data_IF_077097444138
#
_entry.id   IF_077097444138
#
_cell.length_a   1.000
_cell.length_b   1.000
_cell.length_c   1.000
_cell.angle_alpha   90.00
_cell.angle_beta   90.00
_cell.angle_gamma   90.00
#
_symmetry.space_group_name_H-M   'P 1'
#
loop_
_entity.id
_entity.type
_entity.pdbx_description
1 polymer ?
#
# COMPACT_ATOMS: atom_id res chain seq x y z
N UNK A 1 -8.46 3.46 -11.84
CA UNK A 1 -7.98 4.08 -10.64
C UNK A 1 -6.58 5.23 -10.71
N UNK A 2 -6.80 6.11 -11.22
CA UNK A 2 -5.48 7.08 -11.52
C UNK A 2 -4.76 7.05 -10.61
N UNK A 3 -3.39 6.33 -10.67
CA UNK A 3 -2.73 6.18 -9.90
C UNK A 3 -1.83 7.47 -9.08
N UNK A 4 -2.01 8.68 -9.99
CA UNK A 4 -1.64 10.57 -9.06
C UNK A 4 -2.45 10.87 -8.10
N UNK A 5 -3.97 10.32 -8.47
CA UNK A 5 -4.84 10.36 -7.53
C UNK A 5 -4.60 9.62 -6.39
N UNK A 6 -3.98 8.08 -6.26
CA UNK A 6 -4.11 7.65 -4.72
C UNK A 6 -2.53 8.18 -4.54
N UNK A 7 -1.84 9.06 -4.97
CA UNK A 7 -0.52 9.23 -4.35
C UNK A 7 -0.95 10.54 -3.08
N UNK A 8 -1.71 11.31 -4.40
CA UNK A 8 -2.21 12.70 -3.50
C UNK A 8 -2.63 12.45 -2.49
N UNK A 9 -3.67 11.44 -2.25
CA UNK A 9 -4.69 11.01 -0.94
C UNK A 9 -3.83 10.19 -0.17
N UNK A 10 -2.78 9.51 -0.43
CA UNK A 10 -2.24 9.27 0.46
C UNK A 10 -1.21 9.78 1.53
N UNK A 11 -0.47 11.21 0.49
CA UNK A 11 -0.07 12.17 1.38
C UNK A 11 -0.25 12.97 2.66
N UNK A 12 -2.39 13.07 2.38
CA UNK A 12 -2.71 13.81 3.54
C UNK A 12 -3.41 12.94 4.69
N UNK A 13 -3.03 11.78 4.66
CA UNK A 13 -3.23 10.88 5.72
C UNK A 13 -2.34 11.16 7.00
N UNK A 14 -2.90 11.08 8.25
CA UNK A 14 -2.04 11.19 9.45
C UNK A 14 -1.48 10.19 9.80
N UNK A 15 -0.66 9.90 10.37
CA UNK A 15 0.28 8.54 10.74
C UNK A 15 -0.70 7.42 11.36
N UNK A 16 -1.49 7.74 11.79
CA UNK A 16 -2.41 6.30 12.21
C UNK A 16 -2.87 5.53 11.24
N UNK A 17 -3.47 6.12 10.68
CA UNK A 17 -4.55 6.01 9.18
C UNK A 17 -3.77 5.65 8.29
N UNK A 18 -2.59 6.13 7.71
CA UNK A 18 -0.85 5.90 6.93
C UNK A 18 -1.03 4.41 7.61
N UNK A 19 -0.40 3.63 8.85
CA UNK A 19 -0.39 2.52 9.70
C UNK A 19 -1.28 1.59 8.99
N UNK A 20 -2.51 2.08 9.29
CA UNK A 20 -3.89 1.33 9.26
C UNK A 20 -3.92 0.58 7.56
N UNK A 21 -3.86 1.50 6.75
CA UNK A 21 -4.00 1.18 5.07
C UNK A 21 -2.24 0.31 4.85
N UNK A 22 -1.42 0.60 5.60
CA UNK A 22 -0.17 0.08 5.15
C UNK A 22 -0.42 -1.91 5.93
N UNK A 23 -1.20 -1.97 6.87
CA UNK A 23 -1.33 -3.32 7.23
C UNK A 23 -2.24 -4.01 6.82
N UNK A 24 -3.54 -2.88 6.11
CA UNK A 24 -5.14 -3.25 4.87
C UNK A 24 -4.17 -4.11 3.91
N UNK A 25 -3.41 -2.80 3.41
CA UNK A 25 -2.50 -3.62 2.14
C UNK A 25 -1.85 -4.92 1.93
N UNK A 26 -1.11 -4.88 3.45
CA UNK A 26 -0.09 -6.14 3.78
C UNK A 26 -1.21 -7.27 3.62
N UNK A 27 -2.32 -7.58 4.72
CA UNK A 27 -2.94 -8.16 4.42
C UNK A 27 -3.85 -8.66 3.19
N UNK A 28 -4.53 -7.79 2.39
CA UNK A 28 -4.49 -8.20 1.22
C UNK A 28 -3.88 -9.01 0.06
N UNK A 29 -2.37 -8.57 0.37
CA UNK A 29 -1.71 -8.87 -0.84
C UNK A 29 -1.20 -10.56 -0.18
N UNK A 30 -1.70 -10.95 1.31
CA UNK A 30 -1.19 -12.23 1.93
C UNK A 30 -2.32 -12.77 1.54
N UNK A 31 -3.37 -12.52 1.01
CA UNK A 31 -4.89 -13.41 0.59
C UNK A 31 -4.72 -13.67 -0.94
N UNK A 32 -4.22 -12.52 -1.44
CA UNK A 32 -3.74 -12.62 -2.80
C UNK A 32 -2.96 -13.82 -3.32
N UNK A 33 -1.85 -13.82 -2.74
CA UNK A 33 -1.13 -14.81 -2.26
C UNK A 33 -1.35 -16.18 -1.93
N UNK A 34 -2.04 -16.50 -1.20
CA UNK A 34 -3.22 -17.87 -0.62
C UNK A 34 -4.05 -18.09 -2.03
N UNK A 35 -4.37 -17.16 -2.20
CA UNK A 35 -5.48 -17.77 -3.70
C UNK A 35 -4.85 -17.98 -4.82
N UNK A 36 -3.30 -17.46 -5.09
CA UNK A 36 -2.56 -17.58 -6.20
C UNK A 36 -2.24 -19.30 -6.34
N UNK A 37 -1.48 -19.42 -4.53
CA UNK A 37 -0.84 -20.48 -4.30
C UNK A 37 -2.14 -21.88 -4.37
N UNK A 38 -3.30 -21.41 -3.86
CA UNK A 38 -4.12 -22.39 -4.04
C UNK A 38 -4.80 -22.46 -5.41
N UNK A 39 -4.64 -22.06 -6.39
CA UNK A 39 -5.01 -22.07 -7.68
C UNK A 39 -6.36 -21.72 -8.06
N UNK A 40 -7.37 -20.87 -7.04
CA UNK A 40 -8.03 -20.44 -7.33
C UNK A 40 -8.47 -19.34 -8.11
N UNK A 41 -9.52 -18.97 -8.88
CA UNK A 41 -9.27 -17.69 -9.90
C UNK A 41 -8.47 -16.57 -9.07
N UNK A 42 -7.46 -16.25 -9.77
CA UNK A 42 -6.23 -15.50 -9.34
C UNK A 42 -6.59 -14.37 -10.44
N UNK A 43 -6.26 -12.89 -10.05
CA UNK A 43 -6.59 -12.08 -11.04
C UNK A 43 -5.02 -11.37 -10.47
N UNK A 44 -4.07 -11.90 -11.88
CA UNK A 44 -2.25 -11.54 -11.54
C UNK A 44 -2.16 -9.97 -11.18
N UNK A 45 -3.13 -9.18 -11.68
CA UNK A 45 -3.08 -7.56 -12.09
C UNK A 45 -3.40 -7.23 -10.58
N UNK A 46 -4.40 -7.65 -9.62
CA UNK A 46 -4.71 -7.37 -8.47
C UNK A 46 -3.57 -7.35 -7.30
N UNK A 47 -2.61 -8.26 -7.55
CA UNK A 47 -1.64 -8.17 -6.98
C UNK A 47 -0.16 -7.58 -7.11
N UNK A 48 -0.15 -7.33 -8.32
CA UNK A 48 0.80 -6.24 -9.20
C UNK A 48 0.33 -5.26 -8.31
N UNK A 49 -1.39 -4.29 -8.56
CA UNK A 49 -1.90 -3.35 -7.75
C UNK A 49 -1.52 -3.01 -6.82
N UNK A 50 -1.65 -3.82 -5.45
CA UNK A 50 -1.79 -4.76 -3.65
C UNK A 50 -0.12 -3.62 -3.70
N UNK A 51 0.60 -5.04 -4.58
CA UNK A 51 2.16 -4.13 -4.34
C UNK A 51 2.73 -2.78 -4.58
N UNK A 52 2.11 -2.27 -5.45
CA UNK A 52 2.46 -0.75 -6.04
C UNK A 52 1.67 -0.22 -4.83
N UNK A 53 0.68 0.03 -4.70
CA UNK A 53 -0.08 0.75 -3.08
C UNK A 53 0.89 0.67 -2.16
N UNK A 54 1.04 -0.61 -1.49
CA UNK A 54 2.15 -0.70 -0.62
C UNK A 54 3.32 -0.06 -0.72
N UNK A 55 3.83 0.31 -2.18
CA UNK A 55 5.46 1.35 -2.13
C UNK A 55 5.00 2.24 -1.85
N UNK A 56 3.64 2.66 -2.17
CA UNK A 56 3.82 4.41 -2.13
C UNK A 56 3.08 4.46 -0.86
N UNK A 57 2.35 3.79 -0.32
CA UNK A 57 2.19 3.60 1.14
C UNK A 57 4.09 3.78 1.95
N UNK A 58 4.36 3.08 2.00
CA UNK A 58 5.72 2.98 2.48
C UNK A 58 6.93 4.01 2.18
N UNK A 59 6.56 4.80 1.01
CA UNK A 59 7.63 5.73 0.60
C UNK A 59 6.78 7.07 0.96
N UNK A 60 5.78 7.53 1.29
CA UNK A 60 5.08 8.50 2.37
C UNK A 60 5.02 8.29 3.86
N UNK A 61 5.19 7.10 4.04
CA UNK A 61 5.68 6.83 5.79
C UNK A 61 7.08 7.16 5.88
N UNK A 62 8.41 7.07 4.54
CA UNK A 62 9.81 7.74 4.67
C UNK A 62 9.43 8.97 4.37
N UNK A 63 8.79 9.36 3.65
CA UNK A 63 9.01 11.09 3.32
C UNK A 63 8.25 11.75 4.62
N UNK A 64 7.31 11.44 5.91
CA UNK A 64 7.02 11.62 6.31
C UNK A 64 8.11 11.57 7.89
N UNK A 65 8.43 10.61 7.83
CA UNK A 65 9.91 10.10 9.11
C UNK A 65 11.19 11.16 8.53
N UNK A 66 11.43 11.20 7.48
CA UNK A 66 12.41 12.47 7.33
C UNK A 66 11.87 13.76 7.12
N UNK A 67 10.59 14.32 6.88
CA UNK A 67 10.35 15.67 7.58
C UNK A 67 9.96 16.10 9.13
N UNK A 68 9.76 15.04 9.69
CA UNK A 68 9.65 14.89 11.02
C UNK A 68 10.84 15.11 11.88
N UNK A 69 12.14 14.40 11.16
CA UNK A 69 13.37 14.67 11.97
C UNK A 69 13.78 15.81 11.76
N UNK A 70 14.09 16.80 12.42
CA UNK A 70 14.49 18.11 11.94
C UNK A 70 15.87 17.15 11.72
N UNK A 71 17.08 17.52 10.73
CA UNK A 71 18.18 17.64 10.63
C UNK A 71 19.00 19.18 10.78
#
# INVERSE_FOLDING_TARGET
>A
MNLSKFSKKIRNLNEFDLNKEIIRTQRNILDLNVNKICKKNFASHLLKKAKYELSVLLTVRRENLINNKII
#
